data_IF_579619010204
#
_entry.id   IF_579619010204
#
_cell.length_a   1.000
_cell.length_b   1.000
_cell.length_c   1.000
_cell.angle_alpha   90.00
_cell.angle_beta   90.00
_cell.angle_gamma   90.00
#
_symmetry.space_group_name_H-M   'P 1'
#
loop_
_entity.id
_entity.type
_entity.pdbx_description
1 polymer ?
#
# COMPACT_ATOMS: atom_id res chain seq x y z
N UNK A 1 7.75 -5.57 -5.95
CA UNK A 1 6.89 -6.87 -6.14
C UNK A 1 7.21 -7.30 -4.41
N UNK A 2 6.30 -7.95 -3.64
CA UNK A 2 6.76 -8.88 -2.32
C UNK A 2 6.55 -10.35 -3.07
N UNK A 3 7.58 -10.42 -2.40
CA UNK A 3 7.79 -12.60 -2.98
C UNK A 3 7.44 -13.26 -2.06
N UNK A 4 6.12 -14.10 -2.86
CA UNK A 4 4.97 -15.42 -1.88
C UNK A 4 5.70 -16.26 -1.29
N UNK A 5 5.33 -16.50 0.05
CA UNK A 5 6.50 -17.63 0.30
C UNK A 5 4.91 -18.18 1.70
N UNK A 6 5.23 -19.48 1.65
CA UNK A 6 4.18 -20.66 2.07
C UNK A 6 4.88 -19.99 4.18
N UNK A 7 3.42 -20.10 4.59
CA UNK A 7 3.41 -19.50 6.24
C UNK A 7 4.58 -20.84 7.03
N UNK A 8 4.18 -22.33 6.35
CA UNK A 8 5.26 -23.13 7.49
C UNK A 8 7.06 -23.03 6.55
N UNK A 9 7.12 -22.51 5.43
CA UNK A 9 8.63 -22.22 4.98
C UNK A 9 8.86 -20.38 5.61
N UNK A 10 7.99 -19.80 5.68
CA UNK A 10 8.36 -18.48 6.39
C UNK A 10 8.82 -18.52 7.39
N UNK A 11 8.46 -19.30 8.20
CA UNK A 11 8.63 -20.47 9.85
C UNK A 11 10.14 -21.16 9.58
N UNK A 12 10.16 -21.64 8.40
CA UNK A 12 11.19 -22.19 8.76
C UNK A 12 12.79 -21.74 8.55
N UNK A 13 12.27 -20.59 7.49
CA UNK A 13 13.59 -19.80 6.89
C UNK A 13 13.47 -18.17 7.68
N UNK A 14 12.81 -18.02 8.59
CA UNK A 14 12.20 -16.57 9.35
C UNK A 14 13.90 -15.35 9.48
N UNK A 15 14.90 -16.45 9.73
CA UNK A 15 15.56 -15.46 10.13
C UNK A 15 16.12 -15.08 8.32
N UNK A 16 16.52 -15.81 7.75
CA UNK A 16 16.93 -15.43 6.47
C UNK A 16 16.11 -14.12 5.74
N UNK A 17 14.94 -14.23 5.83
CA UNK A 17 13.83 -13.48 5.49
C UNK A 17 13.54 -12.11 5.75
N UNK A 18 13.87 -12.12 7.27
CA UNK A 18 14.67 -10.96 8.56
C UNK A 18 15.63 -10.51 7.84
N UNK A 19 16.49 -10.72 7.55
CA UNK A 19 18.25 -10.10 6.88
C UNK A 19 18.01 -9.80 5.63
N UNK A 20 17.09 -10.33 4.91
CA UNK A 20 16.62 -9.85 3.26
C UNK A 20 15.53 -8.72 3.43
N UNK A 21 15.25 -8.76 4.41
CA UNK A 21 14.31 -7.65 4.48
C UNK A 21 15.17 -6.24 5.11
N UNK A 22 15.78 -6.56 5.76
CA UNK A 22 16.75 -6.00 6.59
C UNK A 22 17.85 -4.80 6.25
N UNK A 23 18.72 -6.18 5.04
CA UNK A 23 19.85 -5.56 4.56
C UNK A 23 19.72 -5.59 2.89
N UNK A 24 18.39 -5.93 2.13
CA UNK A 24 18.34 -6.04 1.03
C UNK A 24 17.06 -5.18 0.43
N UNK A 25 16.36 -4.80 1.78
CA UNK A 25 15.21 -3.98 1.36
C UNK A 25 13.65 -4.99 1.03
N UNK A 26 13.87 -6.32 1.04
CA UNK A 26 12.78 -7.04 0.27
C UNK A 26 11.67 -7.19 1.27
N UNK A 27 10.50 -7.52 0.40
CA UNK A 27 8.98 -7.68 1.07
C UNK A 27 9.14 -9.23 0.58
N UNK A 28 8.17 -9.81 1.76
CA UNK A 28 7.86 -11.13 1.65
C UNK A 28 5.79 -11.31 1.67
N UNK A 29 5.49 -11.47 1.21
CA UNK A 29 3.68 -11.84 1.08
C UNK A 29 3.44 -13.26 2.04
N UNK A 30 3.26 -13.61 3.04
CA UNK A 30 2.92 -14.83 3.67
C UNK A 30 1.48 -15.64 3.44
N UNK A 31 1.63 -16.62 2.48
CA UNK A 31 0.66 -17.18 2.30
C UNK A 31 0.26 -18.23 2.96
N UNK A 32 -1.07 -18.76 3.46
CA UNK A 32 -1.65 -19.57 4.29
C UNK A 32 -3.16 -20.23 3.01
N UNK A 33 -2.65 -21.38 2.67
CA UNK A 33 -3.55 -22.33 1.71
C UNK A 33 -3.46 -21.15 0.91
N UNK A 34 -4.61 -20.62 -0.16
CA UNK A 34 -4.76 -20.23 -1.36
C UNK A 34 -4.62 -18.46 -1.33
N UNK A 35 -4.63 -18.04 0.37
CA UNK A 35 -4.73 -16.53 0.78
C UNK A 35 -3.57 -16.08 1.25
N UNK A 36 -2.77 -14.66 0.84
CA UNK A 36 -2.17 -13.93 1.38
C UNK A 36 -2.56 -13.85 2.82
N UNK A 37 -1.92 -13.84 3.94
CA UNK A 37 -2.38 -13.40 5.34
C UNK A 37 -1.64 -11.89 6.44
N UNK A 38 -0.58 -12.26 5.60
CA UNK A 38 0.50 -11.41 6.24
C UNK A 38 1.74 -11.26 5.43
N UNK A 39 2.22 -9.70 5.20
CA UNK A 39 3.53 -9.32 4.73
C UNK A 39 4.80 -9.33 5.97
N UNK A 40 5.41 -9.34 5.56
CA UNK A 40 7.13 -8.85 6.15
C UNK A 40 7.21 -8.25 5.12
N UNK A 41 7.76 -6.92 5.54
CA UNK A 41 8.48 -5.69 4.50
C UNK A 41 9.87 -4.73 5.55
N UNK A 42 10.60 -4.06 4.86
CA UNK A 42 10.86 -3.10 5.49
C UNK A 42 10.54 -2.27 6.40
N UNK A 43 10.22 -1.84 7.39
CA UNK A 43 9.82 -0.38 8.00
C UNK A 43 10.29 0.34 6.83
N UNK A 44 9.86 1.22 5.77
CA UNK A 44 9.70 2.60 5.01
C UNK A 44 10.53 3.25 6.15
N UNK A 45 11.70 3.70 5.40
CA UNK A 45 12.97 4.56 6.21
C UNK A 45 12.01 5.68 5.93
N UNK A 46 11.81 5.73 8.23
CA UNK A 46 10.63 6.96 8.56
C UNK A 46 10.76 8.26 7.47
N UNK A 47 9.29 7.82 6.77
CA UNK A 47 9.23 9.44 6.10
C UNK A 47 9.34 10.76 6.36
N UNK A 48 9.81 10.92 5.40
CA UNK A 48 10.60 12.17 5.60
C UNK A 48 9.47 13.47 6.76
N UNK A 49 8.59 12.87 5.86
CA UNK A 49 7.60 13.59 6.73
C UNK A 49 6.60 12.39 7.58
N UNK A 50 6.64 13.73 8.94
CA UNK A 50 5.81 12.80 10.23
C UNK A 50 4.32 12.97 9.56
N UNK A 51 3.35 12.00 9.89
CA UNK A 51 1.95 12.41 10.33
C UNK A 51 1.17 13.31 10.28
N UNK A 52 2.01 14.08 11.33
CA UNK A 52 1.55 14.95 11.97
C UNK A 52 2.35 16.68 10.74
N UNK A 53 2.85 16.39 10.05
CA UNK A 53 3.30 17.13 9.32
C UNK A 53 2.81 17.14 8.30
N UNK A 54 1.52 16.55 8.01
CA UNK A 54 0.85 16.16 6.38
C UNK A 54 -0.06 17.00 6.10
N UNK A 55 -0.41 18.41 6.98
CA UNK A 55 -1.22 19.59 6.67
C UNK A 55 -0.27 20.61 5.96
N UNK A 56 0.82 20.76 6.40
CA UNK A 56 2.01 21.51 6.21
C UNK A 56 2.31 21.02 4.81
N UNK A 57 2.47 19.94 4.58
CA UNK A 57 2.87 19.39 3.35
C UNK A 57 2.21 19.40 2.05
N UNK A 58 0.54 19.26 2.35
CA UNK A 58 -0.41 19.34 1.41
C UNK A 58 -0.47 21.15 1.46
N UNK A 59 -0.51 22.00 2.07
CA UNK A 59 -0.28 23.09 2.38
C UNK A 59 0.38 23.65 1.16
N UNK A 60 1.77 23.48 1.48
CA UNK A 60 3.10 23.85 0.95
C UNK A 60 3.94 23.46 -0.48
N UNK A 61 3.34 21.81 -0.50
CA UNK A 61 3.62 21.00 -1.16
C UNK A 61 3.63 21.61 -2.80
N UNK A 62 3.77 21.40 -4.26
CA UNK A 62 3.62 21.23 -5.47
C UNK A 62 1.97 21.22 -5.38
N UNK A 63 1.18 22.11 -5.83
CA UNK A 63 0.14 22.62 -6.37
C UNK A 63 -0.24 22.21 -8.07
N UNK A 64 -1.29 21.52 -7.93
CA UNK A 64 -1.60 21.68 -9.62
C UNK A 64 -2.09 23.20 -9.74
N UNK A 65 -1.79 23.31 -10.95
CA UNK A 65 -2.17 24.88 -11.24
C UNK A 65 -3.93 24.31 -11.43
N UNK A 66 -4.38 25.87 -11.79
CA UNK A 66 -6.07 25.79 -11.54
C UNK A 66 -6.89 24.65 -12.43
N UNK A 67 -6.27 25.36 -13.90
CA UNK A 67 -6.47 24.04 -15.00
C UNK A 67 -6.55 22.56 -14.55
N UNK A 68 -5.12 21.93 -14.54
CA UNK A 68 -5.16 20.81 -14.28
C UNK A 68 -6.05 20.55 -12.85
N UNK A 69 -6.23 20.91 -12.10
CA UNK A 69 -6.81 20.92 -10.62
C UNK A 69 -8.41 20.70 -11.04
N UNK A 70 -8.98 21.75 -11.86
CA UNK A 70 -10.61 21.89 -12.37
C UNK A 70 -10.62 20.45 -13.11
N UNK A 71 -9.64 19.83 -14.25
CA UNK A 71 -9.29 18.94 -14.99
C UNK A 71 -9.42 17.50 -14.09
N UNK A 72 -8.62 17.22 -12.95
CA UNK A 72 -8.66 16.63 -11.96
C UNK A 72 -9.71 16.26 -11.25
N UNK A 73 -10.94 17.28 -10.92
CA UNK A 73 -11.72 17.21 -10.17
C UNK A 73 -13.14 16.73 -10.63
N UNK A 74 -13.15 16.99 -12.46
CA UNK A 74 -13.86 16.85 -13.16
C UNK A 74 -14.01 14.66 -13.56
N UNK A 75 -12.57 14.50 -13.48
CA UNK A 75 -12.22 13.17 -13.19
C UNK A 75 -12.32 12.31 -12.42
N UNK A 76 -12.27 12.81 -11.11
CA UNK A 76 -12.91 12.21 -9.90
C UNK A 76 -14.24 11.84 -10.26
N UNK A 77 -14.78 12.94 -10.77
CA UNK A 77 -16.23 12.93 -10.15
C UNK A 77 -16.82 12.01 -11.39
N UNK A 78 -16.49 11.64 -12.33
CA UNK A 78 -16.61 11.30 -13.68
C UNK A 78 -16.52 9.47 -13.05
N UNK A 79 -15.39 8.98 -12.93
CA UNK A 79 -14.73 8.16 -11.80
C UNK A 79 -16.09 7.58 -10.65
N UNK A 80 -16.66 8.58 -9.64
CA UNK A 80 -17.29 7.91 -8.88
C UNK A 80 -18.68 7.88 -9.45
N UNK A 81 -19.35 8.73 -10.48
CA UNK A 81 -20.26 7.99 -11.27
C UNK A 81 -20.38 6.82 -11.96
N UNK A 82 -19.09 6.60 -12.46
CA UNK A 82 -19.04 5.04 -13.45
C UNK A 82 -18.90 4.22 -12.45
N UNK A 83 -18.14 3.95 -11.52
CA UNK A 83 -17.89 3.64 -10.53
C UNK A 83 -18.90 3.19 -9.79
N UNK A 84 -20.10 2.22 -9.75
CA UNK A 84 -20.99 1.86 -9.03
C UNK A 84 -20.12 1.00 -8.03
N UNK A 85 -18.61 1.38 -7.13
CA UNK A 85 -18.18 0.42 -6.47
C UNK A 85 -19.42 0.01 -5.44
N UNK A 86 -19.93 -0.94 -5.39
CA UNK A 86 -20.71 -1.95 -4.36
C UNK A 86 -19.76 -1.83 -3.05
N UNK A 87 -19.81 -0.82 -2.04
CA UNK A 87 -18.74 -0.87 -1.23
C UNK A 87 -18.66 -2.35 -0.52
N UNK A 88 -20.20 -3.12 -0.51
CA UNK A 88 -20.15 -3.87 0.06
C UNK A 88 -19.48 -5.13 -0.51
N UNK A 89 -19.35 -5.33 -1.65
CA UNK A 89 -18.66 -5.77 -2.63
C UNK A 89 -16.98 -5.84 -2.65
N UNK A 90 -16.27 -4.98 -2.10
CA UNK A 90 -15.45 -4.72 -2.04
C UNK A 90 -15.01 -5.52 -0.55
N UNK A 91 -15.86 -5.18 0.31
CA UNK A 91 -15.44 -5.69 1.84
C UNK A 91 -15.68 -7.33 1.39
N UNK A 92 -16.78 -8.21 0.98
CA UNK A 92 -16.39 -9.08 0.62
C UNK A 92 -15.23 -9.90 0.18
N UNK A 93 -15.07 -9.54 -0.84
CA UNK A 93 -13.49 -10.05 -1.51
C UNK A 93 -12.76 -10.20 -0.58
N UNK A 94 -12.43 -9.28 0.66
CA UNK A 94 -11.08 -9.37 1.46
C UNK A 94 -11.79 -9.95 2.63
N UNK A 95 -12.85 -10.73 3.10
CA UNK A 95 -12.62 -12.04 3.91
C UNK A 95 -13.06 -13.06 2.87
#
# INVERSE_FOLDING_TARGET
MAQIVKATEAVRSFSDIINRVYYKGESFDIQKGNNIVAQITPVENKSSVKVKNLDELFKNGPHLDPEDAEQFMKDVDDVRRSTRINIEELYRKWD
#
